data_IF_471222073764
#
_entry.id   IF_471222073764
#
_cell.length_a   1.000
_cell.length_b   1.000
_cell.length_c   1.000
_cell.angle_alpha   90.00
_cell.angle_beta   90.00
_cell.angle_gamma   90.00
#
_symmetry.space_group_name_H-M   'P 1'
#
loop_
_entity.id
_entity.type
_entity.pdbx_description
1 polymer ?
#
# COMPACT_ATOMS: atom_id res chain seq x y z
N UNK A 1 9.43 9.86 -23.83
CA UNK A 1 9.11 8.89 -22.28
C UNK A 1 8.01 9.65 -21.84
N UNK A 2 7.47 10.74 -21.57
CA UNK A 2 6.34 11.10 -20.91
C UNK A 2 4.95 10.15 -20.99
N UNK A 3 4.83 10.01 -22.44
CA UNK A 3 3.94 9.42 -22.59
C UNK A 3 3.50 7.50 -22.17
N UNK A 4 5.02 6.73 -21.54
CA UNK A 4 5.60 5.71 -20.84
C UNK A 4 5.09 5.96 -19.29
N UNK A 5 5.10 6.51 -18.56
CA UNK A 5 4.41 7.23 -17.51
C UNK A 5 3.08 6.96 -16.92
N UNK A 6 2.30 6.99 -18.16
CA UNK A 6 0.96 6.78 -17.81
C UNK A 6 0.60 5.53 -18.97
N UNK A 7 1.17 4.66 -19.76
CA UNK A 7 0.59 3.66 -20.32
C UNK A 7 1.50 2.80 -19.53
N UNK A 8 2.84 2.79 -18.94
CA UNK A 8 3.24 1.58 -18.08
C UNK A 8 3.24 0.36 -19.52
N UNK A 9 4.04 -0.47 -18.57
CA UNK A 9 4.14 -1.76 -19.36
C UNK A 9 3.10 -2.63 -19.35
N UNK A 10 2.28 -3.16 -20.78
CA UNK A 10 1.08 -3.79 -20.05
C UNK A 10 1.27 -5.38 -19.54
N UNK A 11 1.82 -5.71 -20.36
CA UNK A 11 2.33 -7.11 -19.68
C UNK A 11 3.31 -7.90 -18.73
N UNK A 12 3.75 -6.88 -17.61
CA UNK A 12 4.66 -7.22 -16.42
C UNK A 12 3.93 -8.35 -15.42
N UNK A 13 2.73 -8.37 -15.58
CA UNK A 13 2.35 -9.00 -14.62
C UNK A 13 3.04 -10.19 -14.40
N UNK A 14 3.01 -11.43 -15.67
CA UNK A 14 3.60 -12.87 -15.53
C UNK A 14 5.07 -13.07 -15.79
N UNK A 15 5.72 -11.75 -15.89
CA UNK A 15 7.23 -11.84 -15.59
C UNK A 15 7.49 -11.49 -14.76
N UNK A 16 6.96 -10.51 -13.22
CA UNK A 16 6.99 -10.03 -12.16
C UNK A 16 6.41 -11.66 -11.71
N UNK A 17 5.24 -12.25 -11.34
CA UNK A 17 5.50 -13.43 -10.93
C UNK A 17 6.14 -14.53 -10.86
N UNK A 18 6.69 -14.71 -11.96
CA UNK A 18 7.97 -15.87 -12.47
C UNK A 18 9.00 -15.59 -11.55
N UNK A 19 9.40 -14.20 -11.53
CA UNK A 19 10.53 -13.55 -10.78
C UNK A 19 10.24 -13.73 -9.27
N UNK A 20 8.91 -13.06 -8.78
CA UNK A 20 9.00 -13.69 -7.41
C UNK A 20 9.06 -15.04 -7.05
N UNK A 21 8.34 -16.15 -8.02
CA UNK A 21 8.25 -17.01 -7.93
C UNK A 21 9.62 -17.68 -7.90
N UNK A 22 9.86 -17.85 -8.73
CA UNK A 22 11.68 -18.08 -8.60
C UNK A 22 12.63 -17.76 -7.24
N UNK A 23 12.26 -16.65 -6.86
CA UNK A 23 13.13 -15.98 -5.87
C UNK A 23 12.45 -17.01 -4.11
N UNK A 24 11.21 -17.15 -4.52
CA UNK A 24 10.74 -17.65 -3.03
C UNK A 24 11.12 -19.22 -3.25
N UNK A 25 11.03 -19.75 -4.15
CA UNK A 25 11.65 -21.24 -4.34
C UNK A 25 12.99 -21.41 -3.97
N UNK A 26 13.73 -20.43 -4.01
CA UNK A 26 15.16 -20.71 -3.56
C UNK A 26 15.00 -20.08 -2.09
N UNK A 27 14.16 -20.18 -1.35
CA UNK A 27 14.38 -19.03 -0.08
C UNK A 27 14.63 -17.96 0.02
N UNK A 28 14.75 -16.64 -1.07
CA UNK A 28 15.39 -15.60 -1.02
C UNK A 28 14.76 -14.42 -1.14
N UNK A 29 13.75 -14.27 -1.25
CA UNK A 29 12.40 -13.84 -1.86
C UNK A 29 12.23 -12.86 -0.25
N UNK A 30 12.74 -11.90 -0.11
CA UNK A 30 12.76 -10.89 1.31
C UNK A 30 11.40 -9.89 1.12
N UNK A 31 11.73 -8.77 2.11
CA UNK A 31 10.69 -8.09 1.95
C UNK A 31 10.73 -7.28 1.04
N UNK A 32 9.37 -7.12 0.26
CA UNK A 32 9.32 -6.27 -1.04
C UNK A 32 7.76 -5.62 -0.99
N UNK A 33 8.09 -4.61 -1.72
CA UNK A 33 7.40 -3.51 -1.74
C UNK A 33 7.35 -2.89 -3.13
N UNK A 34 5.99 -3.43 -4.11
CA UNK A 34 5.85 -2.97 -5.32
C UNK A 34 4.91 -1.69 -5.21
N UNK A 35 5.44 -0.80 -6.39
CA UNK A 35 4.99 0.40 -6.70
C UNK A 35 4.22 0.14 -7.91
N UNK A 36 2.85 0.44 -8.67
CA UNK A 36 2.65 0.77 -9.80
C UNK A 36 2.16 2.43 -10.15
N UNK A 37 2.53 2.35 -11.41
CA UNK A 37 1.86 3.89 -11.25
C UNK A 37 0.65 4.20 -12.56
N UNK A 38 -0.02 3.07 -12.85
CA UNK A 38 -1.16 3.37 -13.89
C UNK A 38 -1.94 2.36 -12.47
N UNK A 39 -2.97 3.46 -11.74
CA UNK A 39 -4.15 2.66 -10.83
C UNK A 39 -4.79 1.20 -11.52
N UNK A 40 -4.91 0.93 -12.91
CA UNK A 40 -5.98 -0.04 -13.51
C UNK A 40 -5.13 -1.69 -13.08
N UNK A 41 -3.59 -1.37 -12.25
CA UNK A 41 -2.64 -2.64 -12.06
C UNK A 41 -3.35 -2.77 -10.22
N UNK A 42 -2.85 -1.76 -10.00
CA UNK A 42 -3.76 -2.20 -8.07
C UNK A 42 -3.60 -3.42 -7.50
N UNK A 43 -5.23 -3.84 -8.29
CA UNK A 43 -5.66 -4.81 -7.79
C UNK A 43 -4.94 -5.90 -7.76
N UNK A 44 -4.67 -6.40 -9.32
CA UNK A 44 -3.53 -7.15 -9.75
C UNK A 44 -2.21 -7.48 -8.98
N UNK A 45 -1.54 -6.14 -8.72
CA UNK A 45 -0.67 -6.35 -7.57
C UNK A 45 -0.87 -6.76 -6.26
N UNK A 46 -1.96 -6.29 -5.67
CA UNK A 46 -2.38 -7.01 -4.20
C UNK A 46 -2.62 -8.24 -4.35
N UNK A 47 -3.30 -8.66 -5.16
CA UNK A 47 -3.70 -9.86 -5.88
C UNK A 47 -2.58 -11.10 -5.20
N UNK A 48 -1.69 -10.33 -6.67
CA UNK A 48 -0.84 -11.25 -6.62
C UNK A 48 0.45 -11.08 -5.68
N UNK A 49 0.64 -10.16 -4.73
CA UNK A 49 1.52 -9.99 -3.30
C UNK A 49 0.63 -10.78 -2.17
N UNK A 50 -0.77 -11.52 -2.17
CA UNK A 50 -1.07 -12.16 -1.10
C UNK A 50 -0.45 -13.81 -1.35
N UNK A 51 -0.06 -13.92 -2.74
CA UNK A 51 0.27 -15.40 -3.03
C UNK A 51 1.99 -15.66 -2.55
N UNK A 52 2.47 -15.06 -2.07
CA UNK A 52 3.82 -15.31 -1.56
C UNK A 52 4.06 -14.64 0.28
N UNK A 53 2.94 -14.57 0.61
CA UNK A 53 3.27 -14.75 2.13
C UNK A 53 3.21 -16.10 3.16
N UNK A 54 4.54 -15.63 3.74
CA UNK A 54 4.84 -17.29 4.55
C UNK A 54 4.59 -16.85 6.24
N UNK A 55 4.45 -16.05 6.44
CA UNK A 55 3.58 -16.04 7.57
C UNK A 55 4.81 -15.61 8.93
N UNK A 56 6.06 -15.71 8.16
CA UNK A 56 7.23 -15.52 9.01
C UNK A 56 7.32 -13.60 9.49
N UNK A 57 7.19 -13.14 8.20
CA UNK A 57 6.98 -11.68 8.53
C UNK A 57 5.67 -10.52 8.13
N UNK A 58 5.13 -10.30 9.21
CA UNK A 58 3.54 -9.76 8.87
C UNK A 58 3.80 -8.49 7.52
N UNK A 59 2.97 -8.74 6.39
CA UNK A 59 3.31 -7.54 5.61
C UNK A 59 4.61 -8.03 4.74
N UNK A 60 5.53 -9.08 4.64
CA UNK A 60 5.98 -9.12 4.11
C UNK A 60 6.56 -8.78 2.77
N UNK A 61 5.08 -9.08 1.95
CA UNK A 61 4.85 -8.66 0.56
C UNK A 61 3.88 -7.54 0.66
N UNK A 62 3.73 -6.35 0.16
CA UNK A 62 2.93 -5.28 -0.14
C UNK A 62 2.85 -4.63 -0.88
N UNK A 63 1.92 -3.55 -1.18
CA UNK A 63 2.13 -2.23 -2.03
C UNK A 63 2.38 -1.28 -1.74
N UNK A 64 3.32 -0.58 -2.35
CA UNK A 64 3.81 1.03 -1.84
C UNK A 64 2.82 1.75 -1.50
N UNK A 65 3.16 2.74 -1.37
CA UNK A 65 2.18 4.14 -1.03
C UNK A 65 1.58 4.42 -2.71
N UNK A 66 0.10 5.00 -3.05
CA UNK A 66 -0.24 5.63 -4.23
C UNK A 66 0.66 6.69 -4.61
N UNK A 67 1.12 6.94 -5.84
CA UNK A 67 1.91 7.49 -6.48
C UNK A 67 1.68 8.10 -7.71
N UNK A 68 2.28 8.99 -8.05
CA UNK A 68 2.29 9.55 -9.18
C UNK A 68 0.92 10.12 -9.64
N UNK A 69 0.37 9.64 -10.61
CA UNK A 69 -1.24 9.95 -10.79
C UNK A 69 -2.58 9.27 -9.37
N UNK A 70 -1.90 8.40 -8.87
CA UNK A 70 -2.70 8.00 -8.10
C UNK A 70 -2.52 9.09 -6.62
N UNK A 71 -1.73 9.69 -6.52
CA UNK A 71 -1.60 10.86 -5.54
C UNK A 71 -2.55 11.81 -5.37
N UNK A 72 -3.51 11.61 -4.97
CA UNK A 72 -5.00 12.31 -5.15
C UNK A 72 -6.44 11.73 -4.00
N UNK A 73 -7.18 12.39 -3.72
CA UNK A 73 -8.07 11.63 -3.02
C UNK A 73 -8.55 10.64 -3.31
N UNK A 74 -8.81 10.51 -4.81
CA UNK A 74 -9.88 9.13 -5.41
C UNK A 74 -8.59 8.12 -5.68
N UNK A 75 -7.56 8.29 -5.73
CA UNK A 75 -6.13 7.29 -6.08
C UNK A 75 -5.77 6.74 -4.69
N UNK A 76 -5.49 7.29 -3.82
CA UNK A 76 -5.55 7.04 -2.33
C UNK A 76 -6.56 6.26 -1.93
N UNK A 77 -7.79 6.50 -2.25
CA UNK A 77 -9.14 5.66 -1.62
C UNK A 77 -9.13 4.48 -2.40
N UNK A 78 -8.86 4.47 -3.53
CA UNK A 78 -8.69 3.44 -4.36
C UNK A 78 -7.52 2.57 -4.44
N UNK A 79 -6.54 2.90 -3.47
CA UNK A 79 -5.46 2.24 -3.14
C UNK A 79 -6.18 1.39 -1.54
N UNK A 80 -6.36 2.27 -0.68
CA UNK A 80 -6.65 1.47 0.61
C UNK A 80 -7.80 0.86 -0.02
N UNK A 81 -9.25 0.58 -0.63
CA UNK A 81 -9.99 -0.18 -0.86
C UNK A 81 -9.25 -1.70 -1.47
N UNK A 82 -8.03 -1.42 -2.38
CA UNK A 82 -7.04 -2.51 -2.52
C UNK A 82 -6.74 -3.49 -1.96
N UNK A 83 -5.59 -2.36 -1.20
CA UNK A 83 -5.15 -3.07 -0.04
C UNK A 83 -5.85 -3.83 1.15
N UNK A 84 -6.88 -3.15 1.44
CA UNK A 84 -8.13 -3.48 2.46
C UNK A 84 -9.02 -5.13 1.82
N UNK A 85 -9.10 -4.91 0.54
CA UNK A 85 -10.07 -6.22 0.21
C UNK A 85 -8.90 -7.40 -0.28
N UNK A 86 -7.62 -7.19 -0.60
CA UNK A 86 -6.88 -7.74 -1.37
C UNK A 86 -5.68 -8.45 -0.41
N UNK A 87 -5.19 -7.56 0.74
CA UNK A 87 -4.24 -8.05 1.98
C UNK A 87 -4.38 -7.23 3.68
N UNK A 88 -3.35 -7.28 3.82
CA UNK A 88 -4.13 -6.67 5.41
C UNK A 88 -3.52 -5.29 5.73
N UNK A 89 -4.57 -4.31 5.33
CA UNK A 89 -4.68 -2.54 5.41
C UNK A 89 -3.82 -2.19 7.25
N UNK A 90 -3.95 -2.90 8.00
CA UNK A 90 -3.62 -2.88 9.71
C UNK A 90 -1.70 -3.10 9.36
N UNK A 91 -1.00 -3.69 8.36
CA UNK A 91 0.36 -4.01 8.46
C UNK A 91 0.82 -2.66 7.24
N UNK A 92 -0.36 -2.05 6.38
CA UNK A 92 0.49 -1.11 5.05
C UNK A 92 1.22 -0.24 5.91
N UNK A 93 2.32 0.12 5.08
CA UNK A 93 3.11 0.93 5.36
C UNK A 93 3.00 2.80 5.17
N UNK A 94 1.93 2.70 5.20
CA UNK A 94 1.26 4.18 4.47
C UNK A 94 1.78 4.52 3.40
N UNK A 95 1.84 6.19 3.70
CA UNK A 95 2.52 7.02 2.27
C UNK A 95 3.79 7.48 2.26
N UNK A 96 4.81 7.63 1.12
CA UNK A 96 5.90 7.93 0.83
C UNK A 96 5.20 9.62 0.14
N UNK A 97 5.75 10.53 0.68
CA UNK A 97 6.09 11.87 0.30
C UNK A 97 6.40 11.71 -1.40
N UNK A 98 7.51 11.16 -1.82
CA UNK A 98 8.63 12.06 -2.28
C UNK A 98 8.91 13.01 -3.09
N UNK A 99 9.43 13.32 -1.73
CA UNK A 99 9.31 15.11 -1.89
C UNK A 99 10.49 15.74 -2.55
N UNK A 100 10.65 16.61 -3.06
CA UNK A 100 11.33 17.11 -3.58
C UNK A 100 11.22 18.65 -3.25
N UNK A 101 10.77 19.19 -2.57
CA UNK A 101 10.76 20.23 -1.58
C UNK A 101 9.71 20.65 -0.62
N UNK A 102 9.95 21.52 0.44
CA UNK A 102 9.36 21.11 2.03
C UNK A 102 8.31 21.26 2.08
N UNK A 103 7.14 22.03 0.79
CA UNK A 103 6.13 22.62 0.77
C UNK A 103 5.26 20.90 0.73
N UNK A 104 5.80 19.98 0.04
CA UNK A 104 5.57 18.77 -0.38
C UNK A 104 5.18 17.91 1.22
N UNK A 105 6.08 18.16 1.83
CA UNK A 105 5.62 17.42 3.09
C UNK A 105 4.36 17.46 4.25
N UNK A 106 3.49 18.63 3.72
CA UNK A 106 2.09 18.62 3.53
C UNK A 106 1.47 17.50 2.74
N UNK A 107 1.92 16.36 2.39
CA UNK A 107 1.85 15.12 1.66
C UNK A 107 0.96 14.38 2.84
N UNK A 108 1.92 14.64 3.85
CA UNK A 108 1.69 12.95 5.06
C UNK A 108 0.59 13.65 5.49
N UNK A 109 0.20 14.78 5.95
CA UNK A 109 -1.12 15.42 6.49
C UNK A 109 -2.43 15.46 5.59
N UNK A 110 -1.70 15.30 4.71
CA UNK A 110 -3.25 15.13 3.46
C UNK A 110 -3.53 13.51 3.13
N UNK A 111 -2.62 12.77 3.41
CA UNK A 111 -2.29 11.20 3.60
C UNK A 111 -3.45 11.02 5.47
N UNK A 112 -2.93 11.51 5.90
CA UNK A 112 -3.63 11.02 7.26
C UNK A 112 -4.98 11.50 7.40
N UNK A 113 -5.78 12.56 6.88
CA UNK A 113 -6.91 12.59 6.49
C UNK A 113 -7.46 11.88 5.73
N UNK A 114 -7.34 11.70 4.53
CA UNK A 114 -7.92 10.77 3.79
C UNK A 114 -8.03 9.57 4.50
N UNK A 115 -6.98 9.10 5.16
CA UNK A 115 -7.38 7.52 6.09
C UNK A 115 -8.13 7.66 7.21
N UNK A 116 -8.04 8.82 7.84
CA UNK A 116 -8.90 9.10 9.07
C UNK A 116 -10.13 9.06 8.37
N UNK A 117 -10.32 10.01 7.07
CA UNK A 117 -11.69 9.90 6.56
C UNK A 117 -12.45 8.45 6.24
N UNK A 118 -11.76 7.64 5.44
CA UNK A 118 -11.57 6.30 4.98
C UNK A 118 -12.41 5.10 6.34
N UNK A 119 -11.46 5.53 7.15
CA UNK A 119 -12.04 4.79 8.33
C UNK A 119 -13.12 4.83 8.68
N UNK A 120 -12.96 6.28 9.36
CA UNK A 120 -14.13 6.89 9.84
C UNK A 120 -15.67 6.38 9.07
N UNK A 121 -15.43 6.84 7.87
CA UNK A 121 -16.49 6.64 6.72
C UNK A 121 -17.17 4.74 7.08
N UNK A 122 -16.25 3.98 7.73
CA UNK A 122 -16.44 2.97 7.54
C UNK A 122 -17.17 2.51 9.03
N UNK A 123 -16.80 2.97 9.64
CA UNK A 123 -17.03 3.01 11.61
C UNK A 123 -18.64 3.86 11.34
N UNK A 124 -18.95 4.87 10.71
CA UNK A 124 -20.26 5.13 10.79
C UNK A 124 -21.16 4.19 9.92
N UNK A 125 -20.44 3.82 8.75
CA UNK A 125 -21.46 2.64 8.12
C UNK A 125 -21.66 0.92 8.91
N UNK A 126 -21.30 0.82 9.81
CA UNK A 126 -21.08 0.10 10.71
C UNK A 126 -20.13 -1.31 10.12
N UNK A 127 -19.10 -0.79 9.38
CA UNK A 127 -18.29 -1.70 8.44
C UNK A 127 -17.09 -2.06 9.40
N UNK A 128 -16.71 -1.34 10.51
CA UNK A 128 -15.95 -1.32 11.57
C UNK A 128 -16.16 -1.12 12.81
N UNK A 129 -15.61 -1.17 14.06
CA UNK A 129 -16.24 -1.31 15.45
C UNK A 129 -16.41 0.09 15.64
N UNK A 130 -17.57 0.56 16.25
CA UNK A 130 -17.35 2.06 16.80
C UNK A 130 -16.35 2.27 17.94
N UNK A 131 -15.25 1.97 18.01
CA UNK A 131 -14.32 1.68 18.95
C UNK A 131 -12.98 2.93 18.47
N UNK A 132 -12.72 4.13 18.52
CA UNK A 132 -11.51 5.06 18.58
C UNK A 132 -10.41 4.87 18.93
N UNK A 133 -10.42 4.18 20.00
CA UNK A 133 -8.82 3.66 20.21
C UNK A 133 -8.28 2.42 19.80
N UNK A 134 -9.30 1.62 19.15
CA UNK A 134 -8.78 0.33 18.14
C UNK A 134 -8.28 0.70 17.07
N UNK A 135 -9.78 1.26 16.48
CA UNK A 135 -8.93 2.15 15.03
C UNK A 135 -7.95 2.81 14.57
N UNK A 136 -8.01 3.95 15.99
CA UNK A 136 -7.14 5.11 16.25
C UNK A 136 -5.33 4.39 16.04
N UNK A 137 -5.40 3.46 16.84
CA UNK A 137 -4.39 2.07 16.71
C UNK A 137 -3.88 1.50 15.81
N UNK A 138 -5.05 1.43 14.34
CA UNK A 138 -4.50 1.06 13.06
C UNK A 138 -3.92 1.97 12.44
N UNK A 139 -4.85 3.05 12.66
CA UNK A 139 -4.10 4.61 11.90
C UNK A 139 -2.44 5.18 12.78
N UNK A 140 -2.27 5.15 13.76
CA UNK A 140 -1.47 5.24 14.35
C UNK A 140 -0.15 4.18 13.74
N UNK A 141 -0.66 2.65 13.45
CA UNK A 141 0.33 1.71 12.98
C UNK A 141 1.02 2.02 11.37
N UNK A 142 -0.35 2.10 10.38
CA UNK A 142 -0.08 2.89 9.07
C UNK A 142 0.58 3.90 9.11
N UNK A 143 0.64 4.47 9.93
CA UNK A 143 1.21 6.26 9.93
C UNK A 143 2.25 6.08 9.96
N UNK A 144 3.21 5.37 11.46
CA UNK A 144 4.35 5.31 11.57
C UNK A 144 4.40 3.90 12.44
N UNK A 145 4.20 2.94 12.77
CA UNK A 145 4.61 1.84 13.62
C UNK A 145 4.98 0.99 12.70
N UNK A 146 4.26 0.77 11.29
CA UNK A 146 4.09 -0.65 10.73
C UNK A 146 6.01 -0.03 9.73
N UNK A 147 5.89 0.90 9.54
CA UNK A 147 7.28 1.83 8.74
C UNK A 147 8.57 1.12 9.99
N UNK A 148 8.49 1.48 10.92
CA UNK A 148 9.41 0.91 12.08
C UNK A 148 9.56 -0.64 11.72
N UNK A 149 8.52 -1.05 12.38
CA UNK A 149 8.76 -2.67 12.27
C UNK A 149 9.24 -3.58 10.81
N UNK A 150 8.56 -2.68 9.76
CA UNK A 150 9.11 -3.29 8.74
C UNK A 150 10.53 -3.30 8.42
N UNK A 151 10.88 -2.10 8.59
CA UNK A 151 12.52 -1.51 8.18
C UNK A 151 13.91 -1.80 9.39
N UNK A 152 13.42 -0.98 10.41
CA UNK A 152 14.43 -1.04 11.87
C UNK A 152 14.11 -2.79 12.67
N UNK A 153 13.47 -3.54 12.21
CA UNK A 153 13.47 -5.26 12.96
C UNK A 153 13.73 -6.19 11.98
#
# INVERSE_FOLDING_TARGET
EAGFDSMGETNFAKPLAKHLDKLNMQGKLGKTILFNINPKDSEMLASMLGNFQDGKVAGALQSGSAWWFMNSIDGITRQLNSVESMSLLGRFIGTLSDARSFTSYSRHEYFRRILCNYLGTQMQRGLLPKDIQLVGGVVSAICYGNVQSYFLK
#
